data_IF_210511428103
#
_entry.id   IF_210511428103
#
_cell.length_a   1.000
_cell.length_b   1.000
_cell.length_c   1.000
_cell.angle_alpha   90.00
_cell.angle_beta   90.00
_cell.angle_gamma   90.00
#
_symmetry.space_group_name_H-M   'P 1'
#
loop_
_entity.id
_entity.type
_entity.pdbx_description
1 polymer ?
#
# COMPACT_ATOMS: atom_id res chain seq x y z
N UNK A 1 -5.57 61.56 -16.29
CA UNK A 1 -5.43 59.92 -16.43
C UNK A 1 -4.85 59.07 -15.65
N UNK A 2 -5.37 58.11 -15.00
CA UNK A 2 -4.85 56.97 -14.64
C UNK A 2 -4.77 55.73 -14.59
N UNK A 3 -2.81 55.56 -15.45
CA UNK A 3 -3.06 54.10 -15.64
C UNK A 3 -3.19 53.19 -15.02
N UNK A 4 -4.18 51.85 -15.00
CA UNK A 4 -4.26 50.38 -14.32
C UNK A 4 -2.73 49.70 -14.77
N UNK A 5 -2.22 49.49 -13.55
CA UNK A 5 -1.46 48.47 -13.76
C UNK A 5 -1.75 47.17 -13.96
N UNK A 6 -1.41 46.28 -14.83
CA UNK A 6 -1.82 45.06 -14.51
C UNK A 6 -1.08 43.98 -13.98
N UNK A 7 -1.54 43.17 -13.59
CA UNK A 7 -0.68 42.24 -12.43
C UNK A 7 -0.41 40.66 -13.13
N UNK A 8 1.14 40.99 -13.40
CA UNK A 8 1.57 39.93 -13.56
C UNK A 8 1.56 38.56 -13.08
N UNK A 9 0.34 37.47 -14.03
CA UNK A 9 0.50 36.11 -13.02
C UNK A 9 1.83 35.56 -13.09
N UNK A 10 1.50 35.26 -11.71
CA UNK A 10 2.30 33.93 -11.60
C UNK A 10 2.41 32.58 -11.97
N UNK A 11 3.08 32.38 -12.57
CA UNK A 11 2.66 30.87 -13.76
C UNK A 11 3.49 30.01 -12.49
N UNK A 12 3.05 28.90 -11.61
CA UNK A 12 3.37 28.38 -10.78
C UNK A 12 4.47 27.16 -11.58
N UNK A 13 5.67 27.30 -10.97
CA UNK A 13 6.84 26.43 -11.87
C UNK A 13 6.17 24.98 -11.66
N UNK A 14 6.01 24.27 -12.77
CA UNK A 14 5.89 22.66 -13.07
C UNK A 14 6.94 21.81 -12.78
N UNK A 15 7.26 21.43 -11.33
CA UNK A 15 7.98 20.42 -10.74
C UNK A 15 7.51 19.10 -12.24
N UNK A 16 8.42 18.84 -12.82
CA UNK A 16 8.56 17.81 -13.64
C UNK A 16 7.41 16.23 -13.08
N UNK A 17 6.26 16.12 -13.88
CA UNK A 17 5.47 14.93 -12.77
C UNK A 17 6.74 13.42 -12.94
N UNK A 18 7.08 13.24 -12.23
CA UNK A 18 7.53 11.94 -12.25
C UNK A 18 6.03 10.63 -12.34
N UNK A 19 5.80 10.54 -13.69
CA UNK A 19 4.48 9.68 -13.97
C UNK A 19 5.26 8.32 -13.54
N UNK A 20 5.29 7.83 -12.20
CA UNK A 20 5.18 6.57 -12.00
C UNK A 20 4.61 5.89 -12.92
N UNK A 21 4.87 4.53 -13.53
CA UNK A 21 4.27 3.47 -14.41
C UNK A 21 3.46 3.21 -13.83
N UNK A 22 2.02 3.97 -14.61
CA UNK A 22 0.44 3.06 -14.59
C UNK A 22 0.91 1.70 -14.48
N UNK A 23 0.56 0.93 -13.53
CA UNK A 23 0.75 -0.70 -13.29
C UNK A 23 -0.22 -1.39 -14.60
N UNK A 24 0.98 -1.71 -15.27
CA UNK A 24 -0.22 -2.95 -15.81
C UNK A 24 -0.83 -3.71 -16.07
N UNK A 25 -0.76 -4.34 -14.20
CA UNK A 25 -1.56 -5.20 -13.85
C UNK A 25 -3.53 -4.89 -13.76
N UNK A 26 -4.29 -6.03 -13.80
CA UNK A 26 -5.97 -5.64 -13.93
C UNK A 26 -6.01 -5.53 -12.94
N UNK A 27 -6.09 -5.81 -11.84
CA UNK A 27 -5.73 -5.29 -10.25
C UNK A 27 -6.53 -6.30 -9.13
N UNK A 28 -6.95 -7.57 -10.06
CA UNK A 28 -7.81 -8.67 -9.72
C UNK A 28 -7.43 -9.81 -8.22
N UNK A 29 -5.79 -8.85 -7.92
CA UNK A 29 -5.01 -10.01 -7.02
C UNK A 29 -4.36 -11.07 -7.81
N UNK A 30 -4.57 -11.94 -9.02
CA UNK A 30 -4.17 -12.80 -9.50
C UNK A 30 -2.99 -12.80 -10.28
N UNK A 31 -2.34 -11.76 -10.55
CA UNK A 31 -1.37 -11.19 -10.84
C UNK A 31 -0.09 -11.09 -10.23
N UNK A 32 1.01 -11.62 -10.47
CA UNK A 32 2.22 -12.15 -9.27
C UNK A 32 3.21 -12.06 -10.01
N UNK A 33 4.46 -11.42 -9.51
CA UNK A 33 4.44 -10.64 -8.15
C UNK A 33 3.58 -9.25 -8.51
N UNK A 34 3.12 -8.78 -6.90
CA UNK A 34 1.85 -7.39 -7.44
C UNK A 34 3.02 -6.45 -7.48
N UNK A 35 2.16 -5.38 -8.46
CA UNK A 35 2.89 -3.99 -8.33
C UNK A 35 3.00 -3.15 -6.80
N UNK A 36 3.97 -2.71 -6.18
CA UNK A 36 3.81 -2.05 -4.86
C UNK A 36 2.98 -0.94 -4.75
N UNK A 37 2.60 -0.47 -6.20
CA UNK A 37 1.36 0.68 -5.70
C UNK A 37 -0.27 0.14 -5.69
N UNK A 38 -0.43 -0.80 -6.11
CA UNK A 38 -1.54 -1.87 -6.09
C UNK A 38 -1.77 -2.20 -4.50
N UNK A 39 -1.24 -2.98 -3.84
CA UNK A 39 -0.80 -3.11 -2.86
C UNK A 39 -1.29 -1.67 -1.84
N UNK A 40 -0.75 -0.78 -1.85
CA UNK A 40 -0.72 0.49 -0.77
C UNK A 40 -2.08 0.66 -1.04
N UNK A 41 -2.97 0.70 -2.69
CA UNK A 41 -4.01 1.06 -2.69
C UNK A 41 -5.02 -0.09 -2.04
N UNK A 42 -4.70 -1.06 -2.37
CA UNK A 42 -5.42 -2.23 -1.42
C UNK A 42 -5.52 -1.97 0.19
N UNK A 43 -4.00 -1.50 0.79
CA UNK A 43 -4.63 -1.91 2.13
C UNK A 43 -5.16 -0.42 2.69
N UNK A 44 -5.01 0.50 1.97
CA UNK A 44 -5.52 1.95 2.13
C UNK A 44 -7.10 1.79 1.86
N UNK A 45 -7.79 0.85 1.53
CA UNK A 45 -9.07 0.60 1.09
C UNK A 45 -9.80 -0.49 2.05
N UNK A 46 -8.56 -0.87 3.06
CA UNK A 46 -8.49 -1.79 4.34
C UNK A 46 -8.70 -1.00 5.41
N UNK A 47 -8.26 -0.06 5.75
CA UNK A 47 -8.08 0.99 6.56
C UNK A 47 -6.40 0.18 7.15
N UNK A 48 -5.89 -0.26 6.45
CA UNK A 48 -4.78 -0.66 7.26
C UNK A 48 -3.09 -0.22 6.30
N UNK A 49 -3.04 1.17 5.94
CA UNK A 49 -2.14 1.76 5.12
C UNK A 49 -0.46 1.42 6.07
N UNK A 50 -0.88 1.74 7.18
CA UNK A 50 0.41 1.36 7.89
C UNK A 50 1.42 -0.16 7.64
N UNK A 51 0.99 -1.17 7.44
CA UNK A 51 1.14 -2.53 7.19
C UNK A 51 1.11 -2.59 5.58
N UNK A 52 1.10 -2.23 4.62
CA UNK A 52 1.10 -2.54 3.67
C UNK A 52 2.50 -2.57 2.66
N UNK A 53 3.86 -1.73 3.43
CA UNK A 53 4.93 -1.86 3.44
C UNK A 53 5.69 -3.19 3.77
N UNK A 54 4.97 -3.70 5.31
CA UNK A 54 5.87 -4.75 6.03
C UNK A 54 5.18 -6.07 4.79
N UNK A 55 4.27 -5.89 4.81
CA UNK A 55 3.58 -6.55 4.13
C UNK A 55 4.76 -7.11 2.80
N UNK A 56 4.35 -6.29 1.40
CA UNK A 56 4.98 -6.50 0.24
C UNK A 56 6.63 -6.89 0.87
N UNK A 57 7.44 -5.86 1.49
CA UNK A 57 8.87 -6.27 1.96
C UNK A 57 9.07 -8.19 2.56
N UNK A 58 8.22 -8.18 3.09
CA UNK A 58 8.10 -9.83 3.84
C UNK A 58 7.84 -10.83 2.68
N UNK A 59 6.99 -10.52 1.99
CA UNK A 59 6.62 -11.23 0.69
C UNK A 59 7.55 -11.51 -0.56
N UNK A 60 8.28 -10.24 -0.56
CA UNK A 60 9.32 -10.17 -1.79
C UNK A 60 10.83 -10.60 -1.35
N UNK A 61 11.34 -10.53 0.13
CA UNK A 61 12.20 -11.32 1.17
C UNK A 61 12.13 -13.01 0.28
N UNK A 62 10.68 -13.08 0.70
CA UNK A 62 10.49 -14.57 -0.10
C UNK A 62 10.20 -15.11 -0.91
N UNK A 63 10.17 -14.12 -2.30
CA UNK A 63 10.25 -14.70 -3.98
C UNK A 63 9.06 -14.91 -4.14
N UNK A 64 7.99 -14.29 -3.36
CA UNK A 64 6.58 -14.88 -3.49
C UNK A 64 6.16 -16.04 -3.46
N UNK A 65 6.94 -16.97 -3.08
CA UNK A 65 6.69 -18.25 -2.76
C UNK A 65 6.41 -19.58 -1.20
N UNK A 66 5.58 -20.01 -1.30
CA UNK A 66 5.57 -20.89 -0.07
C UNK A 66 6.49 -21.81 0.57
N UNK A 67 6.38 -22.17 1.46
CA UNK A 67 7.25 -22.78 2.41
C UNK A 67 8.04 -23.96 1.85
N UNK A 68 7.09 -24.99 0.68
CA UNK A 68 7.40 -25.60 -0.12
C UNK A 68 7.92 -25.50 -1.88
N UNK A 69 8.33 -23.94 -1.73
CA UNK A 69 8.86 -23.36 -3.28
C UNK A 69 8.03 -23.16 -4.14
N UNK A 70 6.88 -23.66 -3.85
CA UNK A 70 5.54 -23.41 -4.57
C UNK A 70 5.05 -21.57 -4.64
N UNK A 71 4.94 -21.26 -5.88
CA UNK A 71 4.62 -19.74 -6.39
C UNK A 71 3.02 -19.45 -5.84
N UNK A 72 2.97 -18.17 -4.95
CA UNK A 72 1.62 -17.61 -4.76
C UNK A 72 0.91 -17.35 -5.47
N UNK A 73 -0.53 -17.46 -5.80
CA UNK A 73 -1.29 -17.24 -7.18
C UNK A 73 -2.20 -16.23 -6.84
N UNK A 74 -2.21 -15.46 -5.60
CA UNK A 74 -2.98 -14.48 -5.65
C UNK A 74 -2.62 -13.64 -3.99
N UNK A 75 -2.02 -12.35 -4.26
CA UNK A 75 -1.57 -11.46 -3.22
C UNK A 75 -3.02 -10.99 -2.87
N UNK A 76 -3.86 -10.84 -3.07
CA UNK A 76 -5.20 -10.20 -2.20
C UNK A 76 -5.75 -11.18 -0.74
N UNK A 77 -6.03 -12.59 -1.35
CA UNK A 77 -5.62 -13.43 -0.57
C UNK A 77 -4.68 -13.37 0.35
N UNK A 78 -3.44 -13.41 0.45
CA UNK A 78 -2.30 -13.21 1.35
C UNK A 78 -2.47 -11.83 2.12
N UNK A 79 -2.90 -10.72 1.51
CA UNK A 79 -2.93 -9.63 2.28
C UNK A 79 -4.40 -9.32 3.13
N UNK A 80 -5.38 -10.31 2.83
CA UNK A 80 -6.43 -10.27 3.68
C UNK A 80 -6.30 -10.93 4.85
N UNK A 81 -5.52 -12.07 5.04
CA UNK A 81 -5.12 -12.92 6.00
C UNK A 81 -3.76 -12.42 6.72
N UNK A 82 -3.07 -11.44 6.20
CA UNK A 82 -1.86 -10.60 6.98
C UNK A 82 -2.86 -9.41 7.52
N UNK A 83 -3.65 -8.77 7.05
CA UNK A 83 -4.63 -7.99 7.74
C UNK A 83 -5.40 -8.22 8.73
N UNK A 84 -6.16 -9.61 8.60
CA UNK A 84 -6.93 -10.39 9.95
C UNK A 84 -6.08 -10.36 11.08
N UNK A 85 -4.68 -11.37 10.79
CA UNK A 85 -3.78 -11.61 11.93
C UNK A 85 -3.23 -10.14 12.35
N UNK A 86 -2.82 -9.55 11.83
CA UNK A 86 -2.70 -8.23 12.36
C UNK A 86 -3.66 -7.77 13.60
N UNK A 87 -4.69 -7.44 12.96
CA UNK A 87 -5.96 -6.80 13.86
C UNK A 87 -6.30 -7.97 15.01
N UNK A 88 -5.99 -9.48 14.46
CA UNK A 88 -6.26 -10.11 15.86
C UNK A 88 -4.90 -10.36 17.20
N UNK A 89 -3.33 -9.92 16.60
CA UNK A 89 -2.67 -9.00 17.62
C UNK A 89 -2.74 -8.24 18.18
N UNK A 90 -3.44 -7.15 17.39
CA UNK A 90 -3.64 -6.04 18.54
C UNK A 90 -4.72 -6.01 19.68
N UNK A 91 -5.73 -7.29 19.02
CA UNK A 91 -6.85 -7.59 20.09
C UNK A 91 -5.91 -8.48 21.58
N UNK A 92 -5.04 -9.44 20.81
CA UNK A 92 -4.64 -9.63 22.09
C UNK A 92 -3.81 -9.53 22.85
N UNK A 93 -3.09 -8.17 22.08
CA UNK A 93 -1.98 -7.15 23.27
C UNK A 93 -2.76 -6.49 24.01
N UNK A 94 -4.63 -5.97 23.43
CA UNK A 94 -5.27 -5.22 24.31
C UNK A 94 -5.55 -5.69 25.83
N UNK A 95 -5.90 -7.71 25.44
CA UNK A 95 -6.23 -8.48 26.58
C UNK A 95 -5.34 -8.45 27.87
N UNK A 96 -4.13 -8.51 27.15
CA UNK A 96 -3.14 -9.12 28.33
C UNK A 96 -2.65 -8.28 28.91
N UNK A 97 -2.51 -6.64 28.16
CA UNK A 97 -2.54 -5.32 28.96
C UNK A 97 -3.18 -5.63 30.02
N UNK A 98 -4.96 -5.73 29.47
CA UNK A 98 -6.16 -5.40 30.62
C UNK A 98 -5.57 -6.70 31.71
N UNK A 99 -5.60 -7.60 31.56
CA UNK A 99 -5.18 -8.80 32.81
C UNK A 99 -4.09 -8.15 33.63
N UNK A 100 -3.16 -7.39 33.35
CA UNK A 100 -1.91 -6.90 34.03
C UNK A 100 -2.21 -5.52 34.82
N UNK A 101 -3.18 -5.38 35.38
CA UNK A 101 -3.91 -4.23 35.97
C UNK A 101 -4.82 -4.86 37.07
#
# INVERSE_FOLDING_TARGET
MLAKRKAKRFKPRQQPEIKKPVSKQKGFGTEMPPDYALVVIYFDQKEAANQAASFYNWYESINWTGPRGAPYRNWKILASDWIFNYHQELKLQKRLKSNHL
#
